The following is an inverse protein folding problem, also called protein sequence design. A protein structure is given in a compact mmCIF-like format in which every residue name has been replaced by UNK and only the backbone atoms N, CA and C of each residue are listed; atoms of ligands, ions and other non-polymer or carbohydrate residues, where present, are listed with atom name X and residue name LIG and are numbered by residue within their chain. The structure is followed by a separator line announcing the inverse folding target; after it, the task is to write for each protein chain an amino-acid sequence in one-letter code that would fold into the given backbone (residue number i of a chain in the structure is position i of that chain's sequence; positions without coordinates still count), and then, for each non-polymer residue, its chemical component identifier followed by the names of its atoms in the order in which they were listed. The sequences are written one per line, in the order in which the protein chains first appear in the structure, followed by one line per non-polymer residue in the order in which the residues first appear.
data_IF_299874448915
#
_entry.id   IF_299874448915
#
_cell.length_a   1.000
_cell.length_b   1.000
_cell.length_c   1.000
_cell.angle_alpha   90.00
_cell.angle_beta   90.00
_cell.angle_gamma   90.00
#
_symmetry.space_group_name_H-M   'P 1'
#
loop_
_entity.id
_entity.type
_entity.pdbx_description
1 polymer ?
#
# COMPACT_ATOMS: atom_id res chain seq x y z
N UNK A 1 -33.25 18.01 -8.39
CA UNK A 1 -32.45 16.98 -8.17
C UNK A 1 -30.97 17.83 -8.26
N UNK A 2 -30.22 18.10 -6.57
CA UNK A 2 -29.27 18.74 -6.36
C UNK A 2 -27.93 17.57 -5.91
N UNK A 3 -27.26 18.33 -5.75
CA UNK A 3 -25.80 17.97 -5.56
C UNK A 3 -26.02 16.98 -3.92
N UNK A 4 -26.50 17.77 -3.06
CA UNK A 4 -26.59 17.33 -2.13
C UNK A 4 -27.19 16.18 -1.50
N UNK A 5 -28.37 15.71 -2.43
CA UNK A 5 -29.33 14.60 -2.35
C UNK A 5 -28.32 13.54 -3.06
N UNK A 6 -27.85 13.97 -4.40
CA UNK A 6 -26.83 12.75 -4.63
C UNK A 6 -25.90 12.49 -3.41
N UNK A 7 -25.33 13.23 -2.91
CA UNK A 7 -23.92 12.63 -1.62
C UNK A 7 -25.12 12.10 -0.68
N UNK A 8 -26.27 12.59 -0.29
CA UNK A 8 -27.00 11.81 0.80
C UNK A 8 -27.95 10.19 0.08
N UNK A 9 -27.84 9.89 -0.94
CA UNK A 9 -27.90 9.12 -1.48
C UNK A 9 -27.20 7.96 -1.73
N UNK A 10 -25.45 8.42 -2.10
CA UNK A 10 -24.51 7.52 -2.01
C UNK A 10 -24.22 6.90 -0.82
N UNK A 11 -24.54 7.94 0.11
CA UNK A 11 -24.20 7.39 2.08
C UNK A 11 -25.36 6.49 2.21
N UNK A 12 -26.38 6.67 1.56
CA UNK A 12 -27.28 5.61 2.36
C UNK A 12 -26.83 4.13 1.81
N UNK A 13 -26.92 4.42 0.12
CA UNK A 13 -26.35 3.13 -0.55
C UNK A 13 -25.29 2.34 0.09
N UNK A 14 -24.36 3.14 0.58
CA UNK A 14 -23.12 2.34 1.07
C UNK A 14 -23.08 2.09 2.58
N UNK A 15 -24.16 2.80 3.40
CA UNK A 15 -24.36 2.29 4.77
C UNK A 15 -25.66 1.54 4.88
N UNK A 16 -26.46 1.30 3.98
CA UNK A 16 -27.65 0.59 3.94
C UNK A 16 -28.52 1.22 5.34
N UNK A 17 -28.57 1.89 5.50
CA UNK A 17 -28.96 2.88 7.31
C UNK A 17 -28.73 3.82 6.82
N UNK A 18 -30.21 5.00 6.93
CA UNK A 18 -30.30 6.10 6.98
C UNK A 18 -29.54 6.96 8.54
N UNK A 19 -30.00 5.86 9.62
CA UNK A 19 -28.77 6.89 10.43
C UNK A 19 -27.23 6.64 10.56
N UNK A 20 -26.86 5.82 9.89
CA UNK A 20 -25.51 5.18 9.58
C UNK A 20 -24.85 6.97 8.94
N UNK A 21 -26.07 7.10 7.12
CA UNK A 21 -25.64 8.12 6.57
C UNK A 21 -25.48 9.69 7.41
N UNK A 22 -26.90 9.58 8.30
CA UNK A 22 -26.86 10.95 8.48
C UNK A 22 -25.65 11.21 9.76
N UNK A 23 -24.94 9.94 10.61
CA UNK A 23 -23.44 10.22 11.04
C UNK A 23 -22.84 10.56 9.79
N UNK A 24 -22.68 9.93 9.09
CA UNK A 24 -21.51 10.45 8.02
C UNK A 24 -21.32 11.53 7.84
N UNK A 25 -22.96 12.15 7.30
CA UNK A 25 -23.14 13.34 6.53
C UNK A 25 -23.10 14.23 7.57
N UNK A 26 -22.91 14.01 8.61
CA UNK A 26 -22.93 15.30 9.86
C UNK A 26 -24.50 16.15 9.58
N UNK A 27 -25.51 15.09 9.65
CA UNK A 27 -26.89 15.95 9.74
C UNK A 27 -27.85 14.75 10.14
N UNK A 28 -29.23 15.53 10.87
CA UNK A 28 -30.24 15.00 11.32
C UNK A 28 -30.79 14.07 10.20
N UNK A 29 -30.84 12.58 10.89
CA UNK A 29 -31.55 11.58 10.21
C UNK A 29 -33.17 12.29 9.10
N UNK A 30 -33.99 13.12 10.12
CA UNK A 30 -35.08 13.38 8.79
C UNK A 30 -34.50 13.98 7.64
N UNK A 31 -33.56 14.68 7.49
CA UNK A 31 -32.78 15.52 6.57
C UNK A 31 -32.62 14.51 5.67
N UNK A 32 -32.23 13.19 5.43
CA UNK A 32 -32.02 12.58 4.48
C UNK A 32 -32.85 12.19 4.09
N UNK A 33 -33.97 11.29 5.10
CA UNK A 33 -34.92 10.91 4.42
C UNK A 33 -35.78 12.02 3.52
N UNK A 34 -35.83 13.51 4.14
CA UNK A 34 -36.62 14.26 2.93
C UNK A 34 -36.27 14.22 1.60
N UNK A 35 -34.82 14.20 1.79
CA UNK A 35 -33.66 14.36 0.69
C UNK A 35 -33.78 13.22 -0.25
N UNK A 36 -34.13 12.05 0.45
CA UNK A 36 -34.03 10.98 -0.37
C UNK A 36 -35.65 10.74 -0.91
N UNK A 37 -36.56 11.22 -0.55
CA UNK A 37 -37.93 11.05 -0.53
C UNK A 37 -38.41 12.14 -1.72
N UNK A 38 -37.46 13.33 -1.95
CA UNK A 38 -37.59 14.05 -2.95
C UNK A 38 -36.93 13.50 -4.10
N UNK A 39 -35.89 12.98 -4.05
CA UNK A 39 -34.97 12.45 -5.55
C UNK A 39 -36.04 11.05 -5.71
N UNK A 40 -36.40 10.53 -4.98
CA UNK A 40 -37.01 9.35 -5.60
C UNK A 40 -38.47 10.09 -6.02
N UNK A 41 -39.12 11.15 -5.90
CA UNK A 41 -40.00 12.04 -6.69
C UNK A 41 -40.01 12.51 -7.71
N UNK A 42 -38.51 12.93 -7.79
CA UNK A 42 -38.02 13.72 -8.88
C UNK A 42 -38.08 13.00 -9.58
N UNK A 43 -37.30 11.36 -9.89
CA UNK A 43 -37.04 10.11 -10.62
C UNK A 43 -38.60 9.34 -11.00
N UNK A 44 -39.58 9.61 -9.82
CA UNK A 44 -40.52 8.74 -10.58
C UNK A 44 -40.34 7.63 -10.23
N UNK A 45 -39.45 7.37 -9.10
CA UNK A 45 -39.08 5.56 -9.15
C UNK A 45 -38.29 5.55 -7.54
N UNK A 46 -38.56 4.39 -6.63
CA UNK A 46 -38.22 4.27 -5.38
C UNK A 46 -36.85 3.96 -5.92
N UNK A 47 -35.96 4.31 -4.72
CA UNK A 47 -34.23 4.38 -5.09
C UNK A 47 -34.13 3.41 -4.02
N UNK A 48 -35.01 2.97 -2.52
CA UNK A 48 -34.53 1.77 -1.63
C UNK A 48 -35.84 1.57 -1.23
N UNK A 49 -35.53 -0.12 -0.51
CA UNK A 49 -36.71 -0.59 0.11
C UNK A 49 -36.55 -0.37 1.42
N UNK A 50 -37.61 0.02 2.80
CA UNK A 50 -36.93 0.15 3.98
C UNK A 50 -37.50 -0.99 4.59
N UNK A 51 -37.43 -1.47 5.86
CA UNK A 51 -37.39 -2.40 6.72
C UNK A 51 -36.82 -2.29 8.58
N UNK A 52 -37.11 -3.22 8.80
CA UNK A 52 -36.82 -3.01 10.54
C UNK A 52 -35.60 -2.74 10.63
N UNK A 53 -34.14 -3.46 9.78
CA UNK A 53 -32.77 -3.75 9.64
C UNK A 53 -32.61 -2.22 8.88
N UNK A 54 -33.02 -1.59 8.07
CA UNK A 54 -31.90 -0.54 7.38
C UNK A 54 -32.96 -0.39 6.34
N UNK A 55 -31.94 0.23 5.38
CA UNK A 55 -32.61 -0.01 3.67
C UNK A 55 -32.14 -0.67 2.72
N UNK A 56 -32.59 -1.05 1.63
CA UNK A 56 -32.08 -2.36 0.51
C UNK A 56 -32.27 -1.56 -0.54
N UNK A 57 -31.07 -1.04 -1.80
CA UNK A 57 -31.39 -0.71 -3.09
C UNK A 57 -32.03 -1.58 -3.78
N UNK A 58 -33.13 -0.09 -4.34
CA UNK A 58 -33.74 -1.18 -5.34
C UNK A 58 -32.84 -1.08 -6.99
N UNK A 59 -33.60 -2.12 -7.94
CA UNK A 59 -32.54 -2.12 -9.13
C UNK A 59 -32.34 -0.39 -9.85
N UNK A 60 -33.72 0.29 -9.43
CA UNK A 60 -32.77 1.58 -10.03
C UNK A 60 -32.21 2.58 -9.03
N UNK A 61 -31.62 2.27 -7.32
CA UNK A 61 -30.82 3.05 -6.78
C UNK A 61 -30.08 1.95 -7.19
N UNK A 62 -29.51 0.81 -7.67
CA UNK A 62 -28.07 0.02 -8.20
C UNK A 62 -27.52 0.80 -9.66
N UNK A 63 -29.14 1.52 -10.15
CA UNK A 63 -28.96 1.73 -11.64
C UNK A 63 -28.07 3.30 -11.34
N UNK A 64 -28.43 3.92 -10.43
CA UNK A 64 -28.08 5.77 -10.02
C UNK A 64 -27.24 4.89 -9.43
N UNK A 65 -26.35 4.54 -8.41
CA UNK A 65 -25.63 4.65 -7.83
C UNK A 65 -24.06 5.01 -8.41
N UNK A 66 -23.72 4.18 -9.61
CA UNK A 66 -22.54 4.97 -10.44
C UNK A 66 -22.38 5.80 -10.90
N UNK A 67 -23.92 6.55 -11.53
CA UNK A 67 -23.97 7.94 -12.11
C UNK A 67 -23.74 9.12 -10.98
N UNK A 68 -24.16 8.68 -9.90
CA UNK A 68 -24.34 9.47 -8.83
C UNK A 68 -22.84 9.93 -8.15
N UNK A 69 -21.50 8.71 -8.12
CA UNK A 69 -20.43 8.66 -7.81
C UNK A 69 -19.84 9.29 -8.89
N UNK A 70 -19.91 9.62 -10.31
CA UNK A 70 -19.15 10.27 -11.40
C UNK A 70 -19.74 11.61 -11.56
N UNK A 71 -21.15 12.01 -11.24
CA UNK A 71 -21.28 13.28 -11.11
C UNK A 71 -20.67 14.25 -10.19
N UNK A 72 -20.61 13.98 -8.86
CA UNK A 72 -20.00 13.98 -7.38
C UNK A 72 -18.85 14.33 -7.66
N UNK A 73 -17.92 13.39 -8.71
CA UNK A 73 -16.39 13.38 -8.78
C UNK A 73 -16.32 14.06 -10.07
N UNK A 74 -17.35 14.51 -10.52
CA UNK A 74 -16.97 15.55 -11.90
C UNK A 74 -17.09 16.67 -10.86
N UNK A 75 -18.08 17.01 -9.97
CA UNK A 75 -18.30 18.48 -9.33
C UNK A 75 -16.59 18.59 -8.53
N UNK A 76 -16.23 17.50 -7.67
CA UNK A 76 -14.64 17.82 -6.69
C UNK A 76 -13.86 17.45 -8.02
N UNK A 77 -13.80 17.53 -9.20
CA UNK A 77 -13.03 18.03 -9.79
C UNK A 77 -12.61 19.24 -10.28
N UNK A 78 -13.83 19.73 -10.90
CA UNK A 78 -14.22 21.05 -11.23
C UNK A 78 -13.50 22.27 -10.13
N UNK A 79 -14.23 21.85 -9.17
CA UNK A 79 -13.79 22.89 -7.76
C UNK A 79 -12.41 22.63 -7.39
N UNK A 80 -11.94 21.21 -7.49
CA UNK A 80 -10.39 21.66 -7.53
C UNK A 80 -9.61 22.35 -8.90
N UNK A 81 -10.24 22.29 -10.00
CA UNK A 81 -9.30 23.46 -10.78
C UNK A 81 -9.64 25.08 -10.73
N UNK A 82 -10.58 25.15 -9.67
CA UNK A 82 -10.84 26.38 -9.53
C UNK A 82 -10.27 26.97 -8.05
N UNK A 83 -9.91 25.88 -7.33
CA UNK A 83 -9.45 25.92 -6.36
C UNK A 83 -7.72 25.84 -6.33
N UNK A 84 -7.69 25.61 -7.13
CA UNK A 84 -5.78 25.57 -7.78
C UNK A 84 -5.14 26.74 -7.71
N UNK A 85 -5.36 27.79 -6.78
CA UNK A 85 -4.53 28.82 -6.09
C UNK A 85 -3.39 28.21 -4.94
N UNK A 86 -3.66 27.14 -5.14
CA UNK A 86 -2.78 26.40 -3.98
C UNK A 86 -1.38 26.16 -4.79
N UNK A 87 -0.14 26.85 -4.25
CA UNK A 87 0.81 26.53 -4.71
C UNK A 87 1.07 25.34 -4.92
N UNK A 88 1.20 24.59 -6.19
CA UNK A 88 1.66 23.55 -6.44
C UNK A 88 2.98 23.23 -6.39
N UNK A 89 2.85 22.61 -4.90
CA UNK A 89 4.36 21.47 -4.57
C UNK A 89 4.58 20.63 -5.16
N UNK A 90 5.24 20.83 -6.45
CA UNK A 90 6.33 19.26 -6.36
C UNK A 90 7.21 18.85 -5.71
N UNK A 91 7.24 17.40 -5.15
CA UNK A 91 8.13 16.62 -4.97
C UNK A 91 8.45 15.25 -5.70
N UNK A 92 9.84 15.48 -5.72
CA UNK A 92 10.60 14.11 -6.09
C UNK A 92 10.92 12.89 -5.31
N UNK A 93 10.36 11.62 -4.99
CA UNK A 93 10.93 10.47 -4.17
C UNK A 93 11.17 8.98 -5.09
N UNK A 94 13.23 9.29 -4.55
CA UNK A 94 13.15 8.19 -5.58
C UNK A 94 12.56 6.72 -4.62
N UNK A 95 12.64 5.80 -4.81
CA UNK A 95 11.87 4.40 -4.51
C UNK A 95 13.31 3.47 -4.68
N UNK A 96 13.87 2.19 -3.63
CA UNK A 96 14.99 1.45 -3.76
C UNK A 96 13.91 0.40 -4.63
N UNK A 97 14.88 -0.55 -5.17
CA UNK A 97 14.38 -1.79 -5.63
C UNK A 97 13.63 -2.47 -4.39
N UNK A 98 12.25 -3.73 -4.67
CA UNK A 98 11.88 -4.26 -3.70
C UNK A 98 11.74 -3.81 -2.13
N UNK A 99 10.90 -2.65 -2.57
CA UNK A 99 9.83 -2.11 -1.23
C UNK A 99 8.52 -2.79 -1.32
N UNK A 100 8.01 -2.42 0.25
CA UNK A 100 6.83 -2.99 -0.23
C UNK A 100 5.65 -2.25 -1.23
N UNK A 101 4.88 -2.49 -1.69
CA UNK A 101 3.88 -1.38 -2.55
C UNK A 101 2.62 -1.21 -1.89
N UNK A 102 2.72 -1.78 -0.96
CA UNK A 102 1.50 -1.35 0.16
C UNK A 102 2.19 -0.55 0.96
N UNK A 103 3.14 -0.41 1.75
CA UNK A 103 3.77 0.34 2.52
C UNK A 103 3.82 1.51 2.11
N UNK A 104 5.04 1.61 1.01
CA UNK A 104 4.66 2.92 -0.35
C UNK A 104 3.25 3.27 -0.73
N UNK A 105 2.30 2.61 -0.82
CA UNK A 105 1.21 3.02 -1.09
C UNK A 105 0.48 3.86 -0.02
N UNK A 106 0.38 3.03 1.21
CA UNK A 106 -0.14 3.67 2.59
C UNK A 106 0.78 5.54 2.83
N UNK A 107 2.47 5.56 2.73
CA UNK A 107 2.55 6.90 2.58
C UNK A 107 2.07 8.19 1.68
N UNK A 108 2.11 7.35 0.66
CA UNK A 108 1.62 8.00 -0.93
C UNK A 108 -0.11 8.92 -0.43
N UNK A 109 -1.01 7.41 0.00
CA UNK A 109 -1.52 7.97 0.12
C UNK A 109 -2.17 8.92 1.39
N UNK A 110 -1.22 9.20 2.48
CA UNK A 110 -1.18 9.87 3.11
C UNK A 110 -0.81 11.13 3.26
N UNK A 111 0.14 11.14 2.16
CA UNK A 111 0.36 12.79 1.81
C UNK A 111 -0.13 13.19 0.42
N UNK A 112 -0.70 12.50 -0.01
CA UNK A 112 -1.88 13.48 -0.85
C UNK A 112 -3.23 13.61 -0.16
N UNK A 113 -3.38 12.79 0.58
CA UNK A 113 -4.74 13.45 1.72
C UNK A 113 -4.04 14.66 2.73
N UNK A 114 -2.97 14.74 3.30
CA UNK A 114 -2.70 15.51 4.26
C UNK A 114 -1.84 16.78 3.55
N UNK A 115 -1.49 16.77 2.39
CA UNK A 115 -0.54 17.94 1.73
C UNK A 115 -1.52 18.24 0.38
N UNK A 116 -2.39 19.29 -0.05
CA UNK A 116 -2.94 20.18 -0.85
C UNK A 116 -2.37 20.34 -1.89
N UNK A 117 -2.45 20.19 -3.35
CA UNK A 117 -1.53 20.84 -4.40
C UNK A 117 -0.76 20.16 -4.38
N UNK A 118 -0.05 18.23 -3.68
CA UNK A 118 1.01 17.81 -3.82
C UNK A 118 1.18 17.31 -5.36
N UNK A 119 1.81 17.56 -5.86
CA UNK A 119 2.44 16.93 -7.55
C UNK A 119 4.38 15.89 -6.73
N UNK A 120 3.15 15.14 -6.59
CA UNK A 120 4.26 13.80 -6.66
C UNK A 120 4.43 13.18 -7.64
N UNK A 121 6.09 13.01 -8.05
CA UNK A 121 6.55 12.61 -9.17
C UNK A 121 7.56 10.89 -8.58
N UNK A 122 7.25 9.77 -8.79
CA UNK A 122 8.32 8.56 -7.71
C UNK A 122 9.40 8.39 -9.46
N UNK A 123 10.50 8.58 -8.81
CA UNK A 123 11.75 8.35 -9.42
C UNK A 123 12.49 7.08 -9.30
N UNK A 124 13.28 6.33 -10.35
CA UNK A 124 14.31 5.24 -9.52
C UNK A 124 15.70 6.34 -8.89
N UNK A 125 16.20 5.41 -7.46
CA UNK A 125 17.19 6.12 -6.71
C UNK A 125 18.43 6.79 -7.39
N UNK A 126 18.79 6.20 -8.49
CA UNK A 126 19.77 6.53 -9.36
C UNK A 126 18.93 8.00 -10.06
N UNK A 127 18.14 8.65 -9.64
CA UNK A 127 17.84 10.10 -10.86
C UNK A 127 17.56 11.02 -9.41
N UNK A 128 17.80 11.67 -9.83
CA UNK A 128 18.04 13.54 -8.73
C UNK A 128 16.26 13.63 -8.29
N UNK A 129 16.31 13.03 -6.72
CA UNK A 129 15.14 12.89 -6.21
C UNK A 129 15.32 14.26 -4.81
N UNK A 130 14.32 14.65 -4.49
CA UNK A 130 13.97 15.63 -3.07
C UNK A 130 14.14 14.56 -2.07
N UNK A 131 13.90 13.86 -2.35
CA UNK A 131 13.99 12.82 -0.86
C UNK A 131 13.83 10.83 -1.32
N UNK A 132 14.43 10.28 -0.72
CA UNK A 132 14.96 8.95 -1.11
C UNK A 132 14.12 7.66 0.08
N UNK A 133 13.18 6.87 -0.45
CA UNK A 133 12.89 5.69 0.37
C UNK A 133 14.08 4.72 0.21
N UNK A 134 14.85 4.16 1.04
CA UNK A 134 15.95 3.55 0.74
C UNK A 134 16.39 2.90 2.29
N UNK A 135 17.04 1.77 2.43
CA UNK A 135 17.34 0.97 3.43
C UNK A 135 19.05 1.88 4.02
N UNK A 136 19.14 1.81 5.10
CA UNK A 136 19.98 3.03 6.47
C UNK A 136 21.94 2.25 4.78
N UNK A 137 21.83 1.26 4.51
CA UNK A 137 22.73 0.71 4.26
C UNK A 137 23.39 1.74 2.70
N UNK A 138 22.30 2.34 2.37
CA UNK A 138 22.72 3.00 0.83
C UNK A 138 22.34 4.24 0.78
N UNK A 139 22.24 4.95 2.69
CA UNK A 139 22.12 5.77 2.46
C UNK A 139 23.43 7.04 2.55
N UNK A 140 23.70 8.08 1.40
CA UNK A 140 24.96 8.76 1.48
C UNK A 140 25.52 9.73 2.79
N UNK A 141 26.58 9.86 3.29
CA UNK A 141 27.23 10.78 4.08
C UNK A 141 26.65 12.21 4.65
N UNK A 142 26.26 12.53 3.47
CA UNK A 142 25.46 14.23 3.09
C UNK A 142 24.20 13.62 3.79
N UNK A 143 23.54 12.69 3.34
CA UNK A 143 21.56 12.91 3.78
C UNK A 143 20.89 12.60 5.57
N UNK A 144 20.36 13.30 5.59
CA UNK A 144 19.73 12.88 6.90
C UNK A 144 19.31 11.54 6.02
N UNK A 145 18.72 10.79 7.65
CA UNK A 145 18.13 9.36 7.54
C UNK A 145 16.39 9.59 8.70
N UNK A 146 15.36 9.28 8.41
CA UNK A 146 14.68 9.55 8.87
C UNK A 146 14.25 7.65 8.63
N UNK A 147 13.88 7.00 9.98
CA UNK A 147 14.10 5.30 10.12
C UNK A 147 11.91 5.58 9.75
N UNK A 148 11.71 4.21 8.99
CA UNK A 148 10.53 4.24 8.45
C UNK A 148 9.56 2.79 9.16
N UNK A 149 10.50 1.58 8.60
CA UNK A 149 10.08 0.48 9.33
C UNK A 149 11.30 -0.33 9.71
N UNK A 150 11.34 -1.89 9.97
CA UNK A 150 12.26 -2.77 9.71
C UNK A 150 11.55 -3.95 9.14
N UNK A 151 12.59 -4.40 8.25
CA UNK A 151 12.10 -5.79 7.78
C UNK A 151 12.96 -7.25 7.90
N UNK A 152 12.29 -8.00 8.29
CA UNK A 152 12.95 -9.29 8.73
C UNK A 152 13.03 -10.10 8.07
N UNK A 153 14.29 -10.40 7.00
CA UNK A 153 14.10 -11.41 6.15
C UNK A 153 13.87 -12.90 6.37
N UNK A 154 12.65 -13.76 5.75
CA UNK A 154 12.30 -14.72 5.74
C UNK A 154 12.69 -15.87 4.26
N UNK A 155 12.56 -17.43 4.49
CA UNK A 155 12.36 -18.01 2.98
C UNK A 155 10.88 -18.00 2.97
N UNK A 156 10.57 -17.67 2.06
CA UNK A 156 9.46 -17.86 1.14
C UNK A 156 8.99 -19.70 0.54
N UNK A 157 8.52 -20.49 0.98
CA UNK A 157 8.36 -21.88 0.60
C UNK A 157 6.86 -21.96 -0.19
N UNK A 158 6.80 -22.30 -1.27
CA UNK A 158 5.13 -23.14 -1.71
C UNK A 158 4.76 -24.13 -0.11
N UNK A 159 3.89 -24.08 -0.03
CA UNK A 159 3.01 -24.50 0.83
C UNK A 159 3.09 -26.43 1.14
N UNK A 160 3.40 -26.60 -0.42
CA UNK A 160 3.80 -28.17 -0.51
C UNK A 160 5.25 -28.81 -0.70
N UNK A 161 5.88 -27.63 -0.05
CA UNK A 161 7.57 -27.73 -0.14
C UNK A 161 7.68 -28.54 1.31
N UNK A 162 8.91 -29.52 1.09
CA UNK A 162 9.11 -29.88 2.46
C UNK A 162 9.12 -29.19 3.89
N UNK A 163 10.23 -28.46 3.54
CA UNK A 163 10.52 -27.35 4.54
C UNK A 163 9.39 -26.89 5.24
N UNK A 164 8.38 -26.52 4.08
CA UNK A 164 7.25 -25.73 4.91
C UNK A 164 6.43 -26.04 6.25
N UNK A 165 6.79 -27.60 6.46
CA UNK A 165 6.47 -28.37 7.89
C UNK A 165 7.29 -28.30 9.00
N UNK A 166 8.05 -27.94 8.84
CA UNK A 166 9.04 -27.22 9.91
C UNK A 166 8.68 -25.59 10.57
N UNK A 167 8.96 -25.58 11.59
CA UNK A 167 8.96 -24.12 12.51
C UNK A 167 10.17 -22.92 12.19
N UNK A 168 11.54 -23.85 12.09
CA UNK A 168 12.41 -23.07 11.13
C UNK A 168 12.95 -23.72 10.44
N UNK A 169 14.05 -23.28 9.63
CA UNK A 169 14.89 -23.91 8.76
C UNK A 169 16.49 -23.83 8.93
N UNK A 170 16.76 -24.73 8.92
CA UNK A 170 18.77 -24.85 9.49
C UNK A 170 19.45 -24.16 8.16
N UNK A 171 20.31 -23.77 8.01
CA UNK A 171 21.19 -22.97 7.26
C UNK A 171 21.82 -23.53 5.84
N UNK A 172 22.07 -25.22 6.65
CA UNK A 172 22.49 -26.13 5.85
C UNK A 172 21.24 -26.85 4.79
N UNK A 173 20.36 -26.92 5.43
CA UNK A 173 19.16 -27.55 4.69
C UNK A 173 18.40 -26.52 3.21
N UNK A 174 19.33 -25.19 2.80
CA UNK A 174 18.94 -24.70 1.92
C UNK A 174 20.08 -25.05 0.58
N UNK A 175 21.10 -25.88 1.37
CA UNK A 175 22.13 -26.80 0.17
C UNK A 175 21.63 -27.66 -1.22
N UNK A 176 21.92 -27.09 -2.56
CA UNK A 176 20.96 -27.83 -3.31
C UNK A 176 20.17 -27.70 -3.33
N UNK A 177 19.35 -26.53 -2.94
CA UNK A 177 17.58 -26.69 -3.21
C UNK A 177 17.10 -25.61 -4.57
N UNK A 178 16.28 -25.77 -5.20
CA UNK A 178 16.17 -24.33 -6.28
C UNK A 178 15.56 -23.13 -5.68
N UNK A 179 16.47 -22.50 -6.30
CA UNK A 179 16.61 -21.15 -5.39
C UNK A 179 16.07 -19.93 -6.75
N UNK A 180 15.53 -19.12 -6.82
CA UNK A 180 14.87 -17.92 -6.84
C UNK A 180 15.97 -16.51 -6.16
N UNK A 181 16.66 -15.90 -7.29
CA UNK A 181 17.14 -15.00 -6.77
C UNK A 181 16.49 -13.66 -7.15
N UNK A 182 17.05 -12.99 -6.56
CA UNK A 182 16.14 -11.62 -6.69
C UNK A 182 17.58 -10.12 -7.26
N UNK A 183 17.88 -9.40 -8.25
CA UNK A 183 18.77 -9.21 -8.38
C UNK A 183 18.11 -8.04 -9.21
N UNK A 184 18.57 -6.14 -8.86
CA UNK A 184 19.12 -5.65 -7.62
C UNK A 184 18.96 -5.68 -6.51
N UNK A 185 19.51 -6.80 -5.73
CA UNK A 185 19.23 -6.54 -3.90
C UNK A 185 20.35 -6.24 -3.48
N UNK A 186 20.24 -5.36 -2.26
CA UNK A 186 21.33 -4.59 -1.49
C UNK A 186 21.85 -5.47 -0.22
N UNK A 187 21.03 -6.73 -0.09
CA UNK A 187 20.91 -7.64 0.86
C UNK A 187 21.81 -9.12 -0.35
N UNK A 188 22.24 -8.79 -1.59
CA UNK A 188 22.45 -10.26 -2.02
C UNK A 188 24.26 -10.06 -1.65
N UNK A 189 24.48 -8.77 -1.34
CA UNK A 189 26.42 -9.65 -0.70
C UNK A 189 26.27 -9.73 0.70
N UNK A 190 25.20 -9.75 1.50
CA UNK A 190 25.22 -9.99 2.85
C UNK A 190 24.68 -11.48 2.66
N UNK A 191 23.58 -11.71 2.18
CA UNK A 191 23.22 -12.93 1.61
C UNK A 191 24.24 -14.26 1.20
N UNK A 192 25.09 -13.47 -0.27
CA UNK A 192 25.76 -14.59 -0.79
C UNK A 192 27.07 -14.51 0.07
N UNK A 193 27.41 -13.69 1.02
CA UNK A 193 28.68 -13.92 2.06
C UNK A 193 28.12 -14.79 3.25
N UNK A 194 27.13 -15.09 3.53
CA UNK A 194 26.60 -16.16 4.44
C UNK A 194 26.47 -17.11 4.01
N UNK A 195 26.16 -17.47 2.73
CA UNK A 195 26.43 -18.82 1.64
C UNK A 195 27.33 -19.24 1.57
N UNK A 196 28.80 -18.56 1.22
CA UNK A 196 29.85 -18.50 0.71
C UNK A 196 30.54 -19.45 1.97
N UNK A 197 30.81 -18.00 3.35
CA UNK A 197 30.91 -18.50 4.42
C UNK A 197 30.21 -20.16 5.06
N UNK A 198 29.60 -19.95 5.04
CA UNK A 198 28.72 -21.67 5.39
C UNK A 198 29.02 -22.98 4.11
N UNK A 199 29.60 -22.50 3.02
CA UNK A 199 30.14 -23.52 1.88
C UNK A 199 28.39 -23.99 1.60
N UNK A 200 27.34 -23.21 1.74
CA UNK A 200 26.42 -23.70 0.69
C UNK A 200 26.06 -23.19 -0.53
N UNK A 201 25.72 -24.14 -1.22
CA UNK A 201 25.89 -23.84 -2.79
C UNK A 201 24.61 -24.29 -3.32
N UNK A 202 23.50 -22.77 -3.63
CA UNK A 202 22.27 -22.99 -4.08
C UNK A 202 22.14 -23.32 -5.34
N UNK A 203 21.01 -23.63 -6.08
CA UNK A 203 20.87 -24.00 -7.07
C UNK A 203 19.50 -23.08 -7.78
N UNK A 204 20.25 -21.77 -8.73
CA UNK A 204 19.69 -21.03 -8.96
C UNK A 204 18.84 -21.42 -10.06
N UNK A 205 17.43 -21.08 -9.85
CA UNK A 205 16.62 -21.92 -11.05
C UNK A 205 16.01 -20.46 -11.53
N UNK A 206 15.70 -19.06 -10.88
CA UNK A 206 15.57 -17.97 -11.55
C UNK A 206 16.11 -16.61 -11.46
N UNK A 207 16.46 -15.24 -11.99
CA UNK A 207 16.74 -14.54 -11.58
C UNK A 207 14.99 -13.77 -11.91
N UNK A 208 15.37 -12.43 -10.69
CA UNK A 208 13.89 -11.77 -11.13
C UNK A 208 14.20 -10.40 -10.58
N UNK A 209 13.79 -9.44 -11.26
CA UNK A 209 13.79 -7.91 -10.62
C UNK A 209 12.89 -7.35 -9.51
N UNK A 210 11.75 -8.21 -9.12
CA UNK A 210 10.63 -7.80 -8.40
C UNK A 210 10.34 -8.76 -7.60
N UNK A 211 9.67 -8.48 -6.35
CA UNK A 211 9.36 -9.63 -5.40
C UNK A 211 8.51 -9.94 -5.88
N UNK A 212 7.31 -9.86 -6.34
CA UNK A 212 6.20 -10.36 -6.59
C UNK A 212 6.02 -11.26 -7.95
N UNK A 213 7.15 -11.63 -9.09
CA UNK A 213 7.38 -12.49 -9.54
C UNK A 213 8.48 -13.59 -8.70
N UNK A 214 9.43 -13.06 -7.88
CA UNK A 214 9.82 -13.95 -6.82
C UNK A 214 9.06 -15.09 -6.05
N UNK A 215 8.07 -14.45 -5.92
CA UNK A 215 6.72 -14.84 -4.69
C UNK A 215 5.98 -15.41 -5.51
N UNK A 216 5.56 -15.11 -6.95
CA UNK A 216 4.81 -16.46 -7.96
C UNK A 216 5.34 -17.69 -8.48
N UNK A 217 6.33 -17.32 -8.79
CA UNK A 217 7.27 -18.53 -8.83
C UNK A 217 7.50 -19.34 -7.80
N UNK A 218 7.85 -18.67 -6.54
CA UNK A 218 7.72 -19.82 -5.12
C UNK A 218 6.73 -20.76 -5.04
N UNK A 219 5.70 -19.63 -5.38
CA UNK A 219 4.52 -20.53 -5.38
C UNK A 219 3.75 -21.35 -6.27
N UNK A 220 4.38 -21.49 -7.36
CA UNK A 220 3.95 -21.99 -8.30
C UNK A 220 5.39 -23.46 -8.17
N UNK A 221 6.12 -23.71 -7.06
CA UNK A 221 6.79 -24.30 -6.92
C UNK A 221 8.23 -24.35 -7.38
N UNK A 222 8.94 -23.31 -8.25
CA UNK A 222 9.96 -23.45 -9.30
C UNK A 222 11.06 -23.28 -8.19
N UNK A 223 10.83 -23.09 -6.38
CA UNK A 223 12.10 -22.92 -6.32
C UNK A 223 11.72 -22.30 -4.61
N UNK A 224 13.13 -21.58 -3.98
CA UNK A 224 12.80 -20.68 -2.46
C UNK A 224 13.20 -19.72 -2.86
N UNK A 225 12.67 -18.86 -2.26
CA UNK A 225 13.46 -17.34 -2.01
C UNK A 225 13.49 -16.49 -0.99
N UNK A 226 14.33 -15.96 -0.79
CA UNK A 226 14.73 -14.96 0.79
C UNK A 226 13.74 -13.34 0.19
N UNK A 227 13.45 -13.05 0.99
CA UNK A 227 12.17 -12.37 0.94
C UNK A 227 11.71 -11.25 2.30
N UNK A 228 11.44 -10.45 2.67
CA UNK A 228 10.70 -9.68 3.89
C UNK A 228 9.69 -10.46 4.27
N UNK A 229 9.42 -10.74 5.51
CA UNK A 229 8.27 -11.96 6.25
C UNK A 229 6.72 -10.87 5.67
N UNK A 230 6.94 -9.73 5.92
CA UNK A 230 5.48 -9.11 5.36
C UNK A 230 4.95 -9.62 4.08
N UNK A 231 6.12 -9.14 3.20
CA UNK A 231 5.57 -9.77 1.71
C UNK A 231 4.95 -11.53 1.50
N UNK A 232 4.98 -12.23 2.44
CA UNK A 232 4.40 -13.35 2.68
C UNK A 232 2.88 -13.41 3.39
N UNK A 233 2.92 -12.23 4.43
CA UNK A 233 2.13 -12.55 5.46
C UNK A 233 0.25 -12.66 4.66
N UNK A 234 0.72 -11.48 4.07
CA UNK A 234 -1.21 -11.90 2.92
C UNK A 234 -1.09 -12.88 2.00
N UNK A 235 -0.24 -13.95 1.69
CA UNK A 235 -0.45 -14.54 0.74
C UNK A 235 -0.48 -15.97 1.24
N UNK A 236 -1.84 -16.91 0.23
CA UNK A 236 -2.38 -18.02 1.17
C UNK A 236 -2.13 -19.24 0.35
N UNK A 237 -1.16 -18.64 -0.56
CA UNK A 237 -0.58 -20.31 -1.15
C UNK A 237 0.86 -20.46 -0.96
N UNK A 238 1.69 -19.39 -0.13
CA UNK A 238 2.91 -19.75 0.16
C UNK A 238 2.97 -19.78 1.66
N UNK A 239 4.38 -20.27 2.23
CA UNK A 239 4.15 -19.91 3.87
C UNK A 239 5.87 -19.61 3.80
N UNK A 240 5.75 -18.71 5.35
CA UNK A 240 7.63 -18.51 5.16
C UNK A 240 8.09 -19.21 6.11
N UNK A 241 9.07 -19.57 6.27
CA UNK A 241 10.28 -20.09 7.59
C UNK A 241 11.62 -18.77 7.84
N UNK A 242 12.02 -18.84 9.19
CA UNK A 242 12.95 -18.07 9.43
C UNK A 242 14.21 -19.15 9.40
N UNK A 243 15.32 -18.64 9.29
CA UNK A 243 16.19 -19.48 9.19
C UNK A 243 17.45 -19.70 10.14
N UNK A 244 17.51 -20.05 10.87
CA UNK A 244 18.62 -20.69 12.02
C UNK A 244 19.95 -19.87 12.34
N UNK A 245 20.24 -18.93 13.09
CA UNK A 245 21.37 -18.30 12.70
C UNK A 245 21.97 -17.38 11.86
N UNK A 246 21.14 -17.09 11.01
CA UNK A 246 20.97 -15.78 10.43
C UNK A 246 19.91 -14.70 10.62
N UNK A 247 20.37 -13.89 10.97
CA UNK A 247 19.82 -12.66 11.48
C UNK A 247 19.56 -11.81 10.08
N UNK A 248 18.84 -11.52 9.09
CA UNK A 248 19.23 -10.79 8.13
C UNK A 248 17.68 -9.60 8.25
N UNK A 249 18.38 -8.22 8.84
CA UNK A 249 17.48 -7.15 9.15
C UNK A 249 17.93 -6.19 7.86
N UNK A 250 16.19 -5.34 7.60
CA UNK A 250 16.33 -4.18 6.80
C UNK A 250 16.06 -3.43 7.28
N UNK A 251 16.61 -1.96 7.78
CA UNK A 251 15.86 -1.01 8.15
C UNK A 251 15.56 -0.10 6.85
N UNK A 252 14.56 0.25 7.08
CA UNK A 252 14.02 1.35 5.55
C UNK A 252 13.73 2.35 6.13
N UNK A 253 14.08 3.53 5.13
CA UNK A 253 14.19 5.36 5.77
C UNK A 253 13.68 6.15 4.85
N UNK A 254 13.25 7.43 5.33
CA UNK A 254 13.56 8.24 4.36
C UNK A 254 14.78 8.92 4.75
N UNK A 255 15.56 8.54 3.00
CA UNK A 255 17.06 9.81 3.24
C UNK A 255 16.46 11.29 2.48
N UNK A 256 17.44 12.12 2.76
CA UNK A 256 17.39 13.43 2.08
C UNK A 256 18.00 14.27 2.44
N UNK A 257 18.61 15.27 1.80
CA UNK A 257 20.08 16.14 2.28
C UNK A 257 19.29 17.53 2.71
N UNK A 258 19.84 17.91 3.74
CA UNK A 258 20.07 19.16 4.37
C UNK A 258 19.15 20.20 3.74
N UNK A 259 20.13 21.03 2.63
CA UNK A 259 20.09 21.78 1.71
C UNK A 259 18.74 21.79 0.85
N UNK A 260 18.18 20.59 0.91
CA UNK A 260 16.76 20.39 0.28
C UNK A 260 15.63 20.94 1.44
N UNK A 261 14.91 22.21 1.26
CA UNK A 261 14.29 22.34 2.20
C UNK A 261 12.63 21.32 1.78
N UNK A 262 12.74 20.17 1.99
CA UNK A 262 11.64 19.24 2.42
C UNK A 262 10.65 20.04 2.76
N UNK A 263 9.70 20.14 2.61
CA UNK A 263 8.10 20.71 2.87
C UNK A 263 7.97 20.04 4.70
N UNK A 264 8.18 20.98 5.41
CA UNK A 264 8.46 20.13 7.17
C UNK A 264 6.82 19.60 7.12
N UNK A 265 5.91 19.70 6.39
CA UNK A 265 4.82 19.57 6.66
C UNK A 265 5.31 17.43 5.84
N UNK A 266 5.94 17.25 5.09
CA UNK A 266 6.18 16.15 4.56
C UNK A 266 6.62 14.92 5.73
N UNK A 267 6.96 15.92 6.02
CA UNK A 267 8.38 14.66 7.56
C UNK A 267 7.14 14.63 8.80
N UNK A 268 6.15 15.38 8.71
CA UNK A 268 4.94 15.58 10.10
C UNK A 268 4.38 14.63 9.38
N UNK A 269 3.65 14.57 8.45
CA UNK A 269 2.78 13.37 7.74
C UNK A 269 3.37 12.33 7.76
N UNK A 270 4.56 12.05 7.27
CA UNK A 270 5.10 10.26 7.77
C UNK A 270 5.54 10.02 8.95
N UNK A 271 5.74 11.41 9.79
CA UNK A 271 5.89 10.63 11.28
C UNK A 271 4.54 10.14 12.01
N UNK A 272 3.34 10.89 11.60
CA UNK A 272 1.84 10.40 11.58
C UNK A 272 1.78 9.59 11.42
N UNK A 273 2.06 8.53 10.17
CA UNK A 273 1.77 6.90 9.64
C UNK A 273 2.72 5.88 9.89
N UNK A 274 3.78 6.35 10.73
CA UNK A 274 5.28 5.25 11.15
C UNK A 274 4.35 4.22 12.09
N UNK A 275 3.32 4.61 12.89
CA UNK A 275 2.50 3.16 13.62
C UNK A 275 2.10 2.00 12.27
N UNK A 276 1.49 2.66 11.43
CA UNK A 276 0.89 2.10 10.31
C UNK A 276 2.18 1.77 9.73
N UNK A 277 2.98 1.85 9.57
CA UNK A 277 4.28 0.90 8.62
C UNK A 277 4.95 0.09 9.28
N UNK A 278 4.18 0.36 10.64
CA UNK A 278 5.83 -1.04 11.50
C UNK A 278 4.90 -2.45 10.97
#
# INVERSE_FOLDING_TARGET
MDFRSLRYFVAVYEELSLSAASKRCFVAQPSISAAIQQLEAELDCPLFVRHSKGVTPTPDGSRLYPQACQVLGDVQSIKRQFMDRTEHIAVSIGLMPFLSGKRVGTIIKALLREIPGLDLTLVDTTQKADARIVSSTIVHEHEAFHKLWTDQYVVALSRSHPLALQESIEFDQLNNIPFISRKPCEFNDAWQYAVQKKGINLDIKATVRTEEYALDLVAAGLGVSIVPQQSTDERNDITSRVVNGLNLERVVGLAYTHDQSLPPLLLSVIESIKSELA
#
